data_IF_628238515752
#
_entry.id   IF_628238515752
#
_cell.length_a   1.000
_cell.length_b   1.000
_cell.length_c   1.000
_cell.angle_alpha   90.00
_cell.angle_beta   90.00
_cell.angle_gamma   90.00
#
_symmetry.space_group_name_H-M   'P 1'
#
loop_
_entity.id
_entity.type
_entity.pdbx_description
1 polymer ?
#
# COMPACT_ATOMS: atom_id res chain seq x y z
N UNK A 1 -0.75 -35.39 13.95
CA UNK A 1 -0.77 -33.89 15.01
C UNK A 1 -2.19 -33.72 15.64
N UNK A 2 -2.55 -34.20 16.76
CA UNK A 2 -3.58 -34.20 17.35
C UNK A 2 -3.45 -33.27 18.90
N UNK A 3 -2.79 -32.21 19.11
CA UNK A 3 -2.43 -31.48 20.07
C UNK A 3 -2.24 -30.18 19.52
N UNK A 4 -2.72 -29.34 18.75
CA UNK A 4 -2.67 -27.91 18.69
C UNK A 4 -3.95 -27.82 18.37
N UNK A 5 -5.05 -28.51 18.59
CA UNK A 5 -6.69 -27.49 18.73
C UNK A 5 -6.83 -27.40 20.21
N UNK A 6 -6.31 -27.75 21.54
CA UNK A 6 -6.84 -27.50 22.48
C UNK A 6 -6.26 -26.02 23.17
N UNK A 7 -5.74 -25.20 22.52
CA UNK A 7 -5.35 -24.05 23.25
C UNK A 7 -5.81 -22.89 22.18
N UNK A 8 -7.02 -22.69 21.48
CA UNK A 8 -7.11 -21.69 20.83
C UNK A 8 -9.39 -21.99 20.88
N UNK A 9 -8.99 -20.81 21.46
CA UNK A 9 -11.28 -20.76 21.20
C UNK A 9 -11.66 -21.18 20.34
N UNK A 10 -12.89 -22.18 20.29
CA UNK A 10 -13.34 -23.08 19.22
C UNK A 10 -14.50 -22.08 18.78
N UNK A 11 -14.11 -22.13 17.19
CA UNK A 11 -14.69 -21.15 16.34
C UNK A 11 -16.04 -20.97 16.53
N UNK A 12 -16.38 -22.37 16.92
CA UNK A 12 -18.38 -23.13 17.36
C UNK A 12 -18.47 -21.53 18.64
N UNK A 13 -17.70 -21.31 19.22
CA UNK A 13 -17.72 -20.28 20.60
C UNK A 13 -18.20 -18.81 19.64
N UNK A 14 -17.45 -18.54 19.25
CA UNK A 14 -17.42 -16.92 18.03
C UNK A 14 -18.80 -16.94 17.79
N UNK A 15 -19.29 -18.44 16.51
CA UNK A 15 -20.36 -18.20 15.46
C UNK A 15 -21.80 -18.36 16.83
N UNK A 16 -21.34 -19.18 18.04
CA UNK A 16 -22.58 -18.87 18.33
C UNK A 16 -23.49 -17.54 19.12
N UNK A 17 -22.44 -16.44 19.04
CA UNK A 17 -22.44 -15.48 19.85
C UNK A 17 -23.30 -14.28 18.83
N UNK A 18 -22.43 -14.69 17.11
CA UNK A 18 -23.13 -13.65 16.19
C UNK A 18 -24.06 -13.74 15.67
N UNK A 19 -24.43 -15.39 15.61
CA UNK A 19 -26.48 -16.11 15.26
C UNK A 19 -27.33 -15.08 16.64
N UNK A 20 -26.90 -15.00 17.75
CA UNK A 20 -27.66 -14.26 19.03
C UNK A 20 -27.77 -13.04 18.70
N UNK A 21 -27.02 -12.01 17.66
CA UNK A 21 -27.34 -10.74 17.41
C UNK A 21 -27.52 -10.74 15.92
N UNK A 22 -27.79 -11.50 15.10
CA UNK A 22 -28.94 -10.95 13.84
C UNK A 22 -30.17 -11.35 13.74
N UNK A 23 -30.50 -12.74 14.83
CA UNK A 23 -32.35 -13.10 15.02
C UNK A 23 -32.82 -11.95 15.63
N UNK A 24 -32.14 -10.68 15.90
CA UNK A 24 -33.25 -9.33 16.90
C UNK A 24 -33.52 -8.36 15.84
N UNK A 25 -33.06 -7.97 14.68
CA UNK A 25 -33.29 -7.36 13.57
C UNK A 25 -34.28 -7.50 12.64
N UNK A 26 -35.69 -6.92 12.46
CA UNK A 26 -36.33 -7.91 11.51
C UNK A 26 -36.28 -7.73 10.06
N UNK A 27 -36.09 -9.28 9.38
CA UNK A 27 -36.15 -9.26 8.04
C UNK A 27 -36.94 -8.15 6.94
N UNK A 28 -37.90 -7.74 7.71
CA UNK A 28 -37.97 -6.55 6.22
C UNK A 28 -37.92 -5.06 6.24
N UNK A 29 -36.63 -5.21 7.05
CA UNK A 29 -35.35 -4.01 6.97
C UNK A 29 -33.86 -4.51 5.76
N UNK A 30 -34.25 -5.97 5.96
CA UNK A 30 -32.73 -6.33 5.50
C UNK A 30 -33.20 -6.51 3.70
N UNK A 31 -34.42 -6.73 3.38
CA UNK A 31 -34.85 -6.83 2.14
C UNK A 31 -34.62 -5.47 1.18
N UNK A 32 -35.37 -4.46 2.07
CA UNK A 32 -35.01 -2.91 1.40
C UNK A 32 -33.90 -2.35 1.07
N UNK A 33 -32.27 -2.84 2.15
CA UNK A 33 -31.17 -2.81 1.61
C UNK A 33 -30.96 -3.80 0.78
N UNK A 34 -30.94 -4.93 -0.11
CA UNK A 34 -30.96 -5.59 -0.63
C UNK A 34 -31.10 -4.86 -2.01
N UNK A 35 -32.29 -4.17 -2.68
CA UNK A 35 -32.66 -3.22 -3.78
C UNK A 35 -31.77 -2.30 -3.80
N UNK A 36 -31.13 -1.57 -2.78
CA UNK A 36 -30.07 -0.67 -2.84
C UNK A 36 -28.89 -0.88 -3.05
N UNK A 37 -28.25 -2.53 -2.86
CA UNK A 37 -26.91 -2.70 -2.53
C UNK A 37 -26.53 -3.26 -4.04
N UNK A 38 -27.26 -3.50 -4.96
CA UNK A 38 -26.80 -3.82 -6.42
C UNK A 38 -26.64 -2.69 -7.62
N UNK A 39 -27.02 -1.01 -6.66
CA UNK A 39 -26.31 -0.10 -7.16
C UNK A 39 -25.18 0.03 -6.57
N UNK A 40 -24.38 0.25 -6.67
CA UNK A 40 -23.45 1.00 -5.58
C UNK A 40 -23.23 1.94 -4.55
N UNK A 41 -22.95 1.25 -3.15
CA UNK A 41 -23.70 2.03 -1.85
C UNK A 41 -22.71 3.38 -1.89
N UNK A 42 -23.04 4.36 -2.30
CA UNK A 42 -22.75 5.88 -2.16
C UNK A 42 -22.68 5.96 -0.43
N UNK A 43 -21.66 6.65 0.24
CA UNK A 43 -21.51 6.64 1.14
C UNK A 43 -22.70 7.85 2.05
N UNK A 44 -23.81 8.03 2.58
CA UNK A 44 -24.27 9.30 2.54
C UNK A 44 -24.07 10.68 3.99
N UNK A 45 -22.96 11.28 2.99
CA UNK A 45 -22.43 12.69 3.82
C UNK A 45 -20.82 12.33 3.26
N UNK A 46 -20.23 12.69 2.22
CA UNK A 46 -19.20 12.78 1.92
C UNK A 46 -19.34 13.47 0.77
N UNK A 47 -18.64 14.76 0.83
CA UNK A 47 -18.30 16.10 -0.22
C UNK A 47 -18.22 14.86 -1.90
N UNK A 48 -18.50 15.55 -2.77
CA UNK A 48 -18.61 14.25 -3.87
C UNK A 48 -17.35 15.13 -4.67
N UNK A 49 -16.33 14.28 -4.19
CA UNK A 49 -14.77 13.92 -4.54
C UNK A 49 -14.57 13.72 -6.31
N UNK A 50 -15.55 12.95 -6.81
CA UNK A 50 -15.58 12.41 -8.16
C UNK A 50 -14.84 11.12 -7.91
N UNK A 51 -14.51 10.80 -6.92
CA UNK A 51 -13.78 9.35 -6.01
C UNK A 51 -15.08 8.57 -5.49
N UNK A 52 -15.88 7.68 -6.49
CA UNK A 52 -16.68 6.31 -5.59
C UNK A 52 -15.61 5.57 -4.84
N UNK A 53 -15.98 5.73 -3.33
CA UNK A 53 -14.96 4.88 -3.01
C UNK A 53 -15.66 3.46 -3.07
N UNK A 54 -14.78 2.74 -3.17
CA UNK A 54 -14.69 1.11 -3.24
C UNK A 54 -14.84 0.51 -1.77
N UNK A 55 -15.21 0.81 -1.04
CA UNK A 55 -15.92 0.29 -0.02
C UNK A 55 -16.65 -1.04 0.49
N UNK A 56 -16.18 -1.84 0.34
CA UNK A 56 -17.10 -3.43 0.57
C UNK A 56 -17.55 -3.00 2.20
N UNK A 57 -18.71 -3.10 2.70
CA UNK A 57 -18.48 -3.12 4.27
C UNK A 57 -18.80 -4.62 4.71
N UNK A 58 -18.14 -4.43 5.87
CA UNK A 58 -17.34 -6.09 6.47
C UNK A 58 -18.36 -6.71 6.66
N UNK A 59 -19.48 -6.58 7.00
CA UNK A 59 -21.04 -7.66 6.60
C UNK A 59 -21.01 -8.53 5.32
N UNK A 60 -20.67 -7.88 4.06
CA UNK A 60 -20.84 -8.64 3.46
C UNK A 60 -19.53 -9.28 2.71
N UNK A 61 -18.40 -9.28 3.13
CA UNK A 61 -16.99 -9.71 3.26
C UNK A 61 -17.62 -11.03 3.90
N UNK A 62 -18.25 -10.67 5.94
CA UNK A 62 -18.45 -11.69 6.02
C UNK A 62 -19.23 -12.43 5.34
N UNK A 63 -20.48 -12.74 5.08
CA UNK A 63 -21.41 -13.07 4.06
C UNK A 63 -20.58 -14.23 2.78
N UNK A 64 -19.82 -13.42 2.11
CA UNK A 64 -19.33 -13.89 1.28
C UNK A 64 -18.04 -15.16 1.76
N UNK A 65 -17.33 -14.37 2.98
CA UNK A 65 -16.33 -15.78 3.66
C UNK A 65 -17.32 -17.18 3.68
N UNK A 66 -18.97 -16.71 5.21
CA UNK A 66 -19.38 -17.91 5.42
C UNK A 66 -19.76 -18.91 4.07
N UNK A 67 -20.21 -17.96 2.48
CA UNK A 67 -20.57 -18.98 1.45
C UNK A 67 -19.52 -19.97 1.02
N UNK A 68 -18.12 -19.64 1.45
CA UNK A 68 -16.95 -20.38 0.73
C UNK A 68 -16.73 -21.84 1.54
N UNK A 69 -15.97 -22.64 0.86
CA UNK A 69 -15.87 -23.77 1.32
C UNK A 69 -15.17 -24.13 3.07
N UNK A 70 -15.44 -24.85 3.49
CA UNK A 70 -14.54 -25.25 4.93
C UNK A 70 -13.09 -25.27 4.27
N UNK A 71 -12.43 -25.46 3.54
CA UNK A 71 -10.98 -25.28 3.10
C UNK A 71 -10.84 -24.35 2.37
N UNK A 72 -11.49 -23.75 2.00
CA UNK A 72 -11.25 -22.01 1.26
C UNK A 72 -11.09 -21.28 2.33
N UNK A 73 -11.88 -21.47 3.54
CA UNK A 73 -11.71 -20.24 4.89
C UNK A 73 -10.79 -20.72 5.41
N UNK A 74 -10.36 -22.08 5.77
CA UNK A 74 -8.79 -22.45 6.35
C UNK A 74 -7.74 -21.71 5.82
N UNK A 75 -7.51 -21.95 4.46
CA UNK A 75 -6.71 -21.32 3.23
C UNK A 75 -6.79 -19.88 3.62
N UNK A 76 -7.76 -19.25 3.66
CA UNK A 76 -7.76 -18.01 3.80
C UNK A 76 -7.47 -17.31 5.11
N UNK A 77 -7.77 -17.94 6.03
CA UNK A 77 -6.98 -17.65 7.35
C UNK A 77 -5.50 -17.93 7.42
N UNK A 78 -5.03 -18.99 6.14
CA UNK A 78 -3.62 -19.04 6.26
C UNK A 78 -2.99 -17.71 5.41
N UNK A 79 -3.88 -17.36 4.64
CA UNK A 79 -3.06 -16.27 3.94
C UNK A 79 -2.92 -14.70 4.40
N UNK A 80 -4.06 -14.88 5.47
CA UNK A 80 -4.27 -13.68 6.16
C UNK A 80 -2.72 -13.56 7.23
N UNK A 81 -2.37 -14.44 7.38
CA UNK A 81 -1.44 -14.25 8.52
C UNK A 81 0.20 -14.77 7.34
N UNK A 82 -0.12 -14.86 6.57
CA UNK A 82 1.05 -15.37 5.53
C UNK A 82 1.36 -13.60 5.27
N UNK A 83 -0.02 -12.93 4.69
CA UNK A 83 0.19 -11.57 4.35
C UNK A 83 1.02 -10.03 5.64
N UNK A 84 0.40 -10.65 6.20
CA UNK A 84 1.48 -9.79 7.68
C UNK A 84 2.87 -10.17 7.41
N UNK A 85 3.31 -11.43 7.27
CA UNK A 85 4.64 -11.64 7.10
C UNK A 85 5.27 -11.16 5.66
N UNK A 86 4.46 -10.98 4.55
CA UNK A 86 4.96 -10.40 3.58
C UNK A 86 5.02 -8.84 3.64
N UNK A 87 3.95 -8.42 4.16
CA UNK A 87 4.00 -6.80 4.61
C UNK A 87 5.12 -6.25 4.93
N UNK A 88 5.77 -6.63 6.28
CA UNK A 88 6.64 -7.08 7.00
C UNK A 88 8.09 -6.95 5.59
N UNK A 89 8.17 -7.81 4.84
CA UNK A 89 8.92 -8.30 3.93
C UNK A 89 8.95 -7.10 3.34
N UNK A 90 7.78 -6.25 2.25
CA UNK A 90 7.59 -5.41 1.50
C UNK A 90 8.45 -4.00 2.63
N UNK A 91 7.59 -3.42 3.61
CA UNK A 91 7.79 -2.64 4.63
C UNK A 91 9.39 -2.64 4.24
N UNK A 92 10.05 -3.75 4.48
CA UNK A 92 11.52 -3.92 4.98
C UNK A 92 12.37 -3.31 3.19
N UNK A 93 11.42 -4.09 2.05
CA UNK A 93 12.27 -3.47 0.85
C UNK A 93 11.72 -2.49 0.58
N UNK A 94 10.67 -1.41 0.72
CA UNK A 94 10.60 -0.12 0.46
C UNK A 94 11.20 0.46 1.15
N UNK A 95 11.92 0.10 2.39
CA UNK A 95 12.73 1.16 3.54
C UNK A 95 13.50 1.47 2.79
N UNK A 96 14.67 -0.08 1.99
CA UNK A 96 15.33 -0.33 1.66
C UNK A 96 16.18 0.37 0.34
N UNK A 97 14.95 0.57 -0.48
CA UNK A 97 15.00 1.43 -1.90
C UNK A 97 14.56 2.96 -1.65
N UNK A 98 14.01 3.02 -0.70
CA UNK A 98 13.57 4.86 -0.57
C UNK A 98 14.73 5.24 0.06
N UNK A 99 15.80 4.38 1.04
CA UNK A 99 16.26 5.18 1.95
C UNK A 99 17.36 5.72 0.89
N UNK A 100 17.52 5.29 -0.14
CA UNK A 100 18.95 5.26 -1.75
C UNK A 100 18.32 7.05 -1.86
N UNK A 101 17.20 6.78 -1.72
CA UNK A 101 16.12 8.22 -2.65
C UNK A 101 17.39 9.58 -1.84
N UNK A 102 16.54 9.31 -0.63
CA UNK A 102 17.17 10.37 0.31
C UNK A 102 18.40 10.55 0.72
N UNK A 103 19.16 9.47 1.14
CA UNK A 103 20.57 9.50 1.52
C UNK A 103 21.49 10.05 0.40
N UNK A 104 21.29 9.37 -0.86
CA UNK A 104 22.16 9.86 -2.25
C UNK A 104 22.55 11.24 -2.05
N UNK A 105 21.71 12.05 -2.28
CA UNK A 105 21.42 13.42 -2.57
C UNK A 105 22.43 14.31 -1.12
N UNK A 106 22.14 13.75 -0.05
CA UNK A 106 22.77 14.72 1.24
C UNK A 106 24.77 13.85 1.14
N UNK A 107 24.58 12.27 1.00
CA UNK A 107 25.97 11.86 0.60
C UNK A 107 26.92 12.61 -0.26
N UNK A 108 26.21 12.91 -1.43
CA UNK A 108 26.85 13.95 -2.67
C UNK A 108 27.01 15.30 -1.75
N UNK A 109 26.70 15.53 -0.79
CA UNK A 109 26.62 17.17 -0.62
C UNK A 109 28.69 16.79 0.37
N UNK A 110 28.26 15.94 1.70
CA UNK A 110 29.22 15.20 2.84
C UNK A 110 29.85 15.28 1.88
N UNK A 111 30.30 14.47 0.51
CA UNK A 111 31.29 14.45 -0.14
C UNK A 111 32.23 15.43 -0.90
N UNK A 112 31.42 16.10 -1.39
CA UNK A 112 31.40 17.15 -1.88
C UNK A 112 32.01 18.62 -1.18
N UNK A 113 31.89 18.47 0.14
CA UNK A 113 32.81 18.98 1.38
C UNK A 113 34.13 18.55 1.65
N UNK A 114 34.14 17.18 1.52
CA UNK A 114 35.73 16.42 2.09
C UNK A 114 36.35 16.57 1.03
N UNK A 115 36.20 16.05 -0.27
CA UNK A 115 36.71 15.39 -1.35
C UNK A 115 37.11 16.70 -2.38
N UNK A 116 36.62 17.78 -2.31
CA UNK A 116 36.43 18.67 -3.32
C UNK A 116 35.12 18.18 -4.72
N UNK A 117 34.99 19.28 -5.64
CA UNK A 117 33.94 18.82 -6.01
C UNK A 117 34.40 17.25 -7.79
N UNK A 118 35.75 17.32 -7.85
CA UNK A 118 36.64 15.99 -8.46
C UNK A 118 36.05 14.42 -8.05
N UNK A 119 35.03 14.09 -7.03
CA UNK A 119 35.47 12.50 -6.96
C UNK A 119 33.55 12.28 -7.05
N UNK A 120 32.74 13.32 -7.52
CA UNK A 120 30.96 13.42 -7.50
C UNK A 120 31.09 12.06 -8.43
N UNK A 121 32.08 10.98 -8.41
CA UNK A 121 31.15 10.01 -9.45
C UNK A 121 31.04 8.82 -8.92
N UNK A 122 31.41 8.91 -7.36
CA UNK A 122 31.14 7.39 -6.57
C UNK A 122 30.89 7.71 -5.09
N UNK A 123 29.86 8.42 -4.57
CA UNK A 123 29.59 8.83 -3.21
C UNK A 123 30.09 7.71 -2.65
N UNK A 124 30.26 7.02 -2.00
CA UNK A 124 30.55 5.73 -0.72
C UNK A 124 29.67 6.48 0.12
N UNK A 125 28.40 6.34 0.65
CA UNK A 125 27.37 6.55 1.64
C UNK A 125 28.25 5.87 2.64
N UNK A 126 28.25 7.13 3.58
CA UNK A 126 28.89 6.15 5.21
C UNK A 126 27.56 5.39 6.24
N UNK A 127 27.82 4.78 6.68
CA UNK A 127 26.63 4.35 7.46
C UNK A 127 26.35 5.13 8.70
N UNK A 128 26.51 5.67 8.92
CA UNK A 128 26.35 7.28 9.82
C UNK A 128 24.86 8.01 9.04
N UNK A 129 25.05 8.37 7.45
CA UNK A 129 23.97 8.96 6.63
C UNK A 129 22.99 7.94 6.50
N UNK A 130 23.21 6.74 6.06
CA UNK A 130 22.08 5.69 6.10
C UNK A 130 21.11 5.60 7.10
N UNK A 131 21.78 5.24 8.44
CA UNK A 131 20.93 5.05 9.68
C UNK A 131 19.99 6.35 10.29
N UNK A 132 20.92 7.83 10.02
CA UNK A 132 19.99 9.04 9.95
C UNK A 132 18.88 8.94 9.18
N UNK A 133 19.06 8.53 7.51
CA UNK A 133 17.96 8.55 6.88
C UNK A 133 17.25 7.67 7.26
N UNK A 134 17.47 6.37 7.61
CA UNK A 134 16.08 5.59 8.16
C UNK A 134 15.38 5.94 9.64
N UNK A 135 15.84 6.40 10.23
CA UNK A 135 15.47 7.34 11.37
C UNK A 135 14.36 8.09 11.05
N UNK A 136 14.59 9.45 10.55
CA UNK A 136 13.90 10.21 9.78
C UNK A 136 12.69 9.70 8.68
N UNK A 137 13.04 8.35 7.99
CA UNK A 137 12.29 8.39 7.19
C UNK A 137 11.07 7.14 8.09
N UNK A 138 11.57 6.72 9.01
CA UNK A 138 10.96 5.77 9.95
C UNK A 138 9.75 6.99 10.96
N UNK A 139 10.20 7.80 11.23
CA UNK A 139 9.64 8.72 12.53
C UNK A 139 8.70 9.54 11.14
N UNK A 140 8.98 10.05 9.91
CA UNK A 140 7.80 10.42 9.00
C UNK A 140 6.53 9.65 8.74
N UNK A 141 6.96 8.50 8.98
CA UNK A 141 6.24 7.46 8.77
C UNK A 141 5.09 6.77 9.76
N UNK A 142 5.80 7.22 11.03
CA UNK A 142 5.09 7.09 12.20
C UNK A 142 3.72 8.36 12.28
N UNK A 143 4.53 9.13 12.16
CA UNK A 143 3.70 11.26 12.12
C UNK A 143 2.48 11.10 11.39
N UNK A 144 2.77 10.70 10.15
CA UNK A 144 2.00 11.33 8.87
C UNK A 144 1.73 10.29 8.14
N UNK A 145 2.40 9.07 7.91
CA UNK A 145 2.08 7.85 7.48
C UNK A 145 0.61 7.42 7.26
N UNK A 146 -0.24 7.73 8.57
CA UNK A 146 -1.86 7.10 8.79
C UNK A 146 -1.98 7.67 7.68
N UNK A 147 -2.31 8.88 7.69
CA UNK A 147 -3.14 9.74 6.88
C UNK A 147 -3.34 8.88 5.17
N UNK A 148 -2.02 8.30 4.60
CA UNK A 148 -1.91 8.15 3.30
C UNK A 148 -2.65 6.54 3.27
N UNK A 149 -2.34 5.85 4.60
CA UNK A 149 -2.72 3.81 4.63
C UNK A 149 -4.13 4.30 4.37
N UNK A 150 -4.82 5.52 4.94
CA UNK A 150 -6.12 5.66 5.20
C UNK A 150 -6.69 5.57 4.09
N UNK A 151 -5.96 6.43 3.35
CA UNK A 151 -6.66 6.81 2.05
C UNK A 151 -6.43 5.85 0.38
N UNK A 152 -4.98 5.36 0.73
CA UNK A 152 -5.04 4.20 -0.31
C UNK A 152 -5.66 3.17 0.01
N UNK A 153 -5.81 2.30 1.51
CA UNK A 153 -6.45 1.13 1.74
C UNK A 153 -7.85 1.09 1.70
N UNK A 154 -8.26 2.62 1.05
CA UNK A 154 -9.99 2.17 0.81
C UNK A 154 -10.70 2.28 -0.33
N UNK A 155 -9.62 3.31 -1.36
CA UNK A 155 -10.04 3.69 -2.46
C UNK A 155 -9.52 2.49 -3.47
N UNK A 156 -8.63 2.18 -4.12
CA UNK A 156 -7.76 1.39 -4.75
C UNK A 156 -8.73 0.32 -5.57
N UNK A 157 -8.75 -0.70 -4.53
CA UNK A 157 -9.78 -2.08 -5.05
C UNK A 157 -10.25 -3.42 -3.91
N UNK A 158 -11.20 -3.48 -3.77
CA UNK A 158 -11.11 -4.61 -2.97
C UNK A 158 -10.49 -5.65 -3.09
N UNK A 159 -9.55 -6.31 -2.05
CA UNK A 159 -9.09 -7.80 -2.22
C UNK A 159 -9.12 -8.52 -1.60
N UNK A 160 -9.15 -9.65 -1.98
CA UNK A 160 -9.26 -10.98 -0.88
C UNK A 160 -8.03 -11.22 0.02
N UNK A 161 -7.19 -11.58 1.03
CA UNK A 161 -6.83 -11.68 1.43
C UNK A 161 -5.46 -12.80 0.80
N UNK A 162 -5.40 -14.18 -0.35
CA UNK A 162 -4.67 -14.65 -0.77
C UNK A 162 -4.18 -13.53 -1.68
N UNK A 163 -4.97 -12.88 -2.47
CA UNK A 163 -4.95 -11.88 -3.70
C UNK A 163 -3.90 -10.67 -3.38
N UNK A 164 -3.72 -10.15 -2.39
CA UNK A 164 -3.65 -8.93 -1.34
C UNK A 164 -2.05 -9.74 -0.97
N UNK A 165 -1.99 -11.10 -0.82
CA UNK A 165 -0.27 -11.76 -0.03
C UNK A 165 0.12 -11.65 -1.90
N UNK A 166 -0.23 -12.03 -2.59
CA UNK A 166 0.30 -12.66 -3.93
C UNK A 166 1.04 -10.90 -4.71
N UNK A 167 0.12 -9.96 -4.60
CA UNK A 167 0.25 -8.59 -5.11
C UNK A 167 1.32 -7.98 -4.45
N UNK A 168 1.57 -8.05 -2.87
CA UNK A 168 2.48 -7.39 -2.03
C UNK A 168 3.79 -8.25 -2.22
N UNK A 169 3.75 -9.60 -2.60
CA UNK A 169 4.87 -10.96 -2.20
C UNK A 169 5.40 -10.28 -3.68
N UNK A 170 4.33 -10.45 -4.92
CA UNK A 170 5.65 -9.68 -6.42
C UNK A 170 5.89 -8.66 -6.65
N UNK A 171 5.45 -7.75 -5.62
CA UNK A 171 5.36 -6.47 -5.87
C UNK A 171 7.04 -6.33 -5.20
N UNK A 172 7.32 -7.11 -3.52
CA UNK A 172 8.16 -6.98 -2.93
C UNK A 172 9.60 -7.60 -3.14
N UNK A 173 9.61 -9.12 -4.38
CA UNK A 173 10.02 -9.68 -4.98
C UNK A 173 10.85 -8.62 -5.85
N UNK A 174 9.77 -7.95 -6.71
CA UNK A 174 10.98 -6.98 -7.43
C UNK A 174 11.59 -5.89 -7.41
N UNK A 175 10.90 -5.13 -5.65
CA UNK A 175 11.81 -4.27 -5.47
C UNK A 175 12.81 -4.97 -4.60
N UNK A 176 13.27 -5.67 -3.94
CA UNK A 176 14.33 -6.54 -3.54
C UNK A 176 15.14 -6.98 -4.85
N UNK A 177 14.80 -7.66 -5.57
CA UNK A 177 16.00 -8.10 -6.72
C UNK A 177 16.07 -6.78 -7.53
N UNK A 178 15.41 -5.64 -7.61
CA UNK A 178 16.07 -4.37 -8.50
C UNK A 178 16.81 -3.52 -7.37
N UNK A 179 16.86 -4.05 -5.99
CA UNK A 179 17.70 -3.26 -5.16
C UNK A 179 19.21 -3.82 -5.03
N UNK A 180 18.85 -5.28 -5.25
CA UNK A 180 20.16 -5.90 -5.33
C UNK A 180 20.89 -5.82 -6.82
N UNK A 181 20.60 -5.39 -7.29
CA UNK A 181 20.76 -5.19 -8.66
C UNK A 181 21.33 -3.87 -8.86
N UNK A 182 21.16 -2.87 -7.73
CA UNK A 182 21.31 -1.78 -7.60
C UNK A 182 21.01 -0.42 -8.88
N UNK A 183 19.53 -0.75 -9.04
CA UNK A 183 18.80 -0.40 -10.13
C UNK A 183 17.94 0.45 -9.67
N UNK A 184 17.92 1.63 -9.52
CA UNK A 184 16.68 2.29 -8.72
C UNK A 184 15.03 2.44 -9.39
N UNK A 185 14.63 1.69 -8.19
CA UNK A 185 12.99 1.66 -8.96
C UNK A 185 11.60 2.40 -8.63
N UNK A 186 10.79 2.21 -8.91
CA UNK A 186 9.55 3.19 -8.28
C UNK A 186 8.52 2.11 -7.61
N UNK A 187 8.55 2.32 -6.10
CA UNK A 187 8.20 1.13 -5.56
C UNK A 187 6.36 1.06 -5.89
N UNK A 188 5.67 2.55 -5.86
CA UNK A 188 4.49 2.60 -5.79
C UNK A 188 4.17 2.21 -7.49
N UNK A 189 4.97 2.47 -8.39
CA UNK A 189 4.72 1.31 -9.48
C UNK A 189 4.46 -0.04 -10.21
N UNK A 190 5.46 -0.29 -8.66
CA UNK A 190 6.05 -2.13 -8.46
C UNK A 190 4.11 -2.35 -7.87
N UNK A 191 4.01 -1.95 -7.13
CA UNK A 191 2.50 -2.00 -6.12
C UNK A 191 1.49 -1.99 -7.17
N UNK A 192 1.47 -0.87 -7.70
CA UNK A 192 -0.09 -0.37 -8.67
C UNK A 192 -0.10 -0.84 -9.71
N UNK A 193 1.45 -1.57 -10.25
CA UNK A 193 1.02 -2.94 -11.51
C UNK A 193 0.80 -4.12 -10.84
N UNK A 194 1.16 -4.59 -10.04
CA UNK A 194 0.69 -6.15 -9.30
C UNK A 194 -0.67 -6.05 -8.71
N UNK A 195 -1.41 -4.80 -8.51
CA UNK A 195 -2.74 -4.45 -7.81
C UNK A 195 -3.42 -4.76 -9.45
N UNK A 196 -2.75 -3.64 -10.46
CA UNK A 196 -3.61 -3.75 -11.56
C UNK A 196 -4.02 -5.23 -12.37
N UNK A 197 -2.89 -6.04 -12.46
CA UNK A 197 -2.36 -7.07 -12.97
C UNK A 197 -3.17 -8.16 -11.90
N UNK A 198 -3.07 -8.35 -11.15
CA UNK A 198 -3.62 -9.68 -10.16
C UNK A 198 -5.73 -9.41 -10.29
N UNK A 199 -5.72 -8.08 -10.35
CA UNK A 199 -7.46 -7.51 -10.32
C UNK A 199 -7.64 -7.96 -11.96
N UNK A 200 -7.16 -7.59 -12.64
CA UNK A 200 -7.39 -7.98 -14.29
C UNK A 200 -7.21 -9.57 -14.71
N UNK A 201 -6.65 -10.27 -14.18
CA UNK A 201 -6.44 -11.45 -13.94
C UNK A 201 -7.47 -12.63 -13.49
N UNK A 202 -8.20 -11.82 -12.38
CA UNK A 202 -9.17 -12.12 -11.61
C UNK A 202 -10.36 -12.05 -11.96
N UNK A 203 -10.35 -11.42 -13.54
CA UNK A 203 -11.81 -11.24 -14.08
C UNK A 203 -12.77 -10.37 -13.28
N UNK A 204 -12.23 -9.48 -12.32
CA UNK A 204 -12.62 -8.72 -11.38
C UNK A 204 -12.75 -7.56 -11.93
N UNK A 205 -12.48 -7.06 -13.75
CA UNK A 205 -12.35 -5.96 -13.84
C UNK A 205 -13.44 -4.65 -13.55
N UNK A 206 -14.25 -5.17 -13.71
CA UNK A 206 -15.63 -4.22 -12.65
C UNK A 206 -15.21 -3.71 -11.67
N UNK A 207 -14.33 -4.09 -10.52
CA UNK A 207 -14.16 -3.87 -9.34
C UNK A 207 -12.78 -2.50 -9.49
N UNK A 208 -12.52 -2.55 -10.38
CA UNK A 208 -11.09 -1.79 -10.97
C UNK A 208 -11.51 -0.63 -10.97
N UNK A 209 -11.17 1.17 -10.19
CA UNK A 209 -11.79 2.29 -10.57
C UNK A 209 -10.74 2.52 -11.38
N UNK A 210 -10.75 2.59 -12.76
CA UNK A 210 -10.11 3.16 -13.97
C UNK A 210 -10.25 4.66 -14.17
N UNK A 211 -10.97 5.57 -13.61
CA UNK A 211 -10.16 7.07 -12.98
C UNK A 211 -9.46 7.40 -12.21
N UNK A 212 -9.40 6.29 -11.13
CA UNK A 212 -8.56 7.00 -10.39
C UNK A 212 -7.30 6.27 -10.82
N UNK A 213 -7.25 5.23 -11.16
CA UNK A 213 -5.62 4.24 -11.57
C UNK A 213 -5.55 5.65 -12.73
N UNK A 214 -6.03 6.36 -13.99
CA UNK A 214 -5.63 7.09 -14.70
C UNK A 214 -5.21 8.35 -13.87
N UNK A 215 -5.95 9.17 -13.11
CA UNK A 215 -5.31 10.03 -12.48
C UNK A 215 -4.13 10.07 -11.26
N UNK A 216 -3.80 8.73 -10.87
CA UNK A 216 -2.51 8.37 -10.47
C UNK A 216 -1.63 8.38 -11.51
N UNK A 217 -1.77 7.77 -12.45
CA UNK A 217 -0.95 7.73 -13.73
C UNK A 217 -0.34 9.47 -13.97
N UNK A 218 -1.43 10.03 -14.67
CA UNK A 218 -1.21 11.36 -14.83
C UNK A 218 -0.64 12.01 -13.89
N UNK A 219 -0.76 11.76 -12.59
CA UNK A 219 -0.25 12.55 -11.47
C UNK A 219 1.42 11.63 -11.54
N UNK A 220 1.99 11.07 -11.96
CA UNK A 220 2.99 10.60 -11.91
C UNK A 220 3.49 10.96 -13.20
N UNK A 221 3.52 11.33 -14.04
CA UNK A 221 3.70 11.84 -15.54
C UNK A 221 4.12 13.68 -14.66
N UNK A 222 2.83 14.17 -14.57
CA UNK A 222 3.40 15.67 -14.10
C UNK A 222 4.30 15.79 -12.74
N UNK A 223 4.53 14.90 -11.81
CA UNK A 223 5.22 15.04 -10.88
C UNK A 223 6.98 15.34 -10.87
N UNK A 224 7.21 14.50 -12.22
CA UNK A 224 8.58 14.69 -12.57
C UNK A 224 8.76 15.99 -13.77
N UNK A 225 7.90 16.46 -14.36
CA UNK A 225 8.77 17.97 -14.95
C UNK A 225 8.44 19.19 -13.82
N UNK A 226 7.54 19.00 -12.78
CA UNK A 226 7.08 19.91 -11.94
C UNK A 226 8.88 19.77 -10.91
N UNK A 227 8.95 18.87 -10.10
CA UNK A 227 9.76 18.49 -9.44
C UNK A 227 11.47 19.04 -9.87
N UNK A 228 11.88 18.74 -11.52
CA UNK A 228 12.86 19.22 -11.98
C UNK A 228 12.55 20.33 -12.07
N UNK A 229 11.34 21.10 -12.69
CA UNK A 229 11.31 22.70 -12.72
C UNK A 229 12.06 23.37 -11.84
N UNK A 230 11.01 23.09 -10.14
CA UNK A 230 11.21 23.27 -8.81
C UNK A 230 12.86 23.24 -8.52
N UNK A 231 13.19 22.11 -8.62
CA UNK A 231 14.65 22.02 -8.46
C UNK A 231 15.99 22.96 -9.06
N UNK A 232 15.74 22.52 -10.53
CA UNK A 232 16.09 24.21 -10.99
C UNK A 232 16.25 25.17 -10.97
N UNK A 233 14.61 25.48 -10.25
CA UNK A 233 14.75 27.00 -9.89
C UNK A 233 15.54 27.49 -8.81
N UNK A 234 15.39 26.21 -7.77
CA UNK A 234 16.03 26.68 -6.18
C UNK A 234 17.72 26.67 -6.60
N UNK A 235 17.98 25.78 -7.34
CA UNK A 235 19.76 25.97 -7.78
C UNK A 235 20.07 27.49 -8.56
N UNK A 236 19.10 28.03 -9.68
CA UNK A 236 19.28 28.94 -10.33
C UNK A 236 19.56 30.20 -9.08
N UNK A 237 18.36 30.10 -8.55
CA UNK A 237 18.06 31.41 -7.44
C UNK A 237 19.49 31.76 -6.64
N UNK A 238 20.15 30.36 -6.13
CA UNK A 238 21.24 30.02 -4.89
C UNK A 238 22.23 30.26 -5.98
N UNK A 239 22.33 30.18 -6.87
CA UNK A 239 23.72 30.57 -7.50
C UNK A 239 23.88 31.73 -7.86
N UNK A 240 22.80 32.71 -8.27
CA UNK A 240 22.63 33.74 -8.38
C UNK A 240 22.78 34.40 -6.68
N UNK A 241 22.06 34.40 -5.65
CA UNK A 241 22.62 34.75 -4.18
C UNK A 241 24.20 34.39 -3.80
N UNK A 242 24.60 33.78 -4.07
CA UNK A 242 26.02 33.12 -3.67
C UNK A 242 27.14 33.44 -4.55
N UNK A 243 27.39 33.78 -5.74
CA UNK A 243 28.14 34.70 -7.39
C UNK A 243 27.38 35.67 -6.98
N UNK A 244 26.67 36.19 -6.55
CA UNK A 244 26.71 38.21 -6.30
C UNK A 244 27.35 38.72 -5.01
#
# INVERSE_FOLDING_TARGET
MPRLKKLLPSVSDANRIGAHLVQGSDAHKVGKIEEDGAKGVTTPGGEDDGITSVYRPSLELLKEYDSLTEEQQDAMFLFKHLLVMVACLQSFSHGSNDTANATAAFAAVVTGFKNGLNDCRSPESEWWIMTLGGLVLGSGIWFLGYKVMDTIGKNICIVSFDRAFCTEFASACTVVVCSLLKVPVSTTHCQVGAVVFISMAAKESGSIQWKLVITILFSWILTLPLTAGLSGLIAYVLKYAIIA
#
